data_IF_677854321314
#
_entry.id   IF_677854321314
#
_cell.length_a   1.000
_cell.length_b   1.000
_cell.length_c   1.000
_cell.angle_alpha   90.00
_cell.angle_beta   90.00
_cell.angle_gamma   90.00
#
_symmetry.space_group_name_H-M   'P 1'
#
loop_
_entity.id
_entity.type
_entity.pdbx_description
1 polymer ?
#
# COMPACT_ATOMS: atom_id res chain seq x y z
N UNK A 1 -38.43 -16.97 -0.39
CA UNK A 1 -37.72 -18.15 -0.64
C UNK A 1 -36.59 -18.29 0.16
N UNK A 2 -36.36 -18.17 1.60
CA UNK A 2 -35.13 -18.49 2.38
C UNK A 2 -34.67 -19.62 2.34
N UNK A 3 -33.34 -20.18 2.05
CA UNK A 3 -32.60 -21.46 3.03
C UNK A 3 -32.25 -20.82 3.53
N UNK A 4 -32.49 -21.80 5.70
CA UNK A 4 -31.39 -21.79 6.45
C UNK A 4 -32.59 -22.50 7.14
N UNK A 5 -31.77 -23.33 7.75
CA UNK A 5 -31.84 -24.71 8.63
C UNK A 5 -31.36 -24.17 10.15
N UNK A 6 -32.81 -24.64 11.03
CA UNK A 6 -33.17 -24.69 12.79
C UNK A 6 -32.08 -24.43 13.42
N UNK A 7 -30.46 -24.90 12.92
CA UNK A 7 -29.53 -25.23 14.03
C UNK A 7 -27.81 -24.68 13.66
N UNK A 8 -28.07 -23.67 12.60
CA UNK A 8 -26.71 -22.73 11.75
C UNK A 8 -26.45 -22.18 12.29
N UNK A 9 -25.62 -21.61 13.45
CA UNK A 9 -24.58 -20.46 14.43
C UNK A 9 -25.39 -19.29 13.30
N UNK A 10 -26.70 -18.84 13.43
CA UNK A 10 -26.65 -17.31 13.23
C UNK A 10 -25.97 -16.85 14.25
N UNK A 11 -24.71 -16.20 14.13
CA UNK A 11 -24.11 -14.81 13.57
C UNK A 11 -22.48 -15.10 13.36
N UNK A 12 -21.97 -14.77 12.32
CA UNK A 12 -21.16 -14.75 11.44
C UNK A 12 -20.51 -13.18 12.83
N UNK A 13 -19.67 -12.67 14.32
CA UNK A 13 -19.74 -11.56 14.75
C UNK A 13 -18.68 -11.34 14.05
N UNK A 14 -18.67 -10.37 13.20
CA UNK A 14 -17.65 -9.52 12.44
C UNK A 14 -17.28 -8.95 13.45
N UNK A 15 -15.97 -9.52 13.52
CA UNK A 15 -14.87 -9.31 13.85
C UNK A 15 -14.21 -7.91 13.88
N UNK A 16 -14.98 -7.00 14.70
CA UNK A 16 -15.10 -5.30 14.34
C UNK A 16 -13.45 -4.85 15.15
N UNK A 17 -12.65 -5.07 14.41
CA UNK A 17 -11.17 -4.53 14.39
C UNK A 17 -11.91 -3.32 14.87
N UNK A 18 -11.31 -3.02 16.35
CA UNK A 18 -11.43 -1.07 16.65
C UNK A 18 -9.87 -0.92 16.03
N UNK A 19 -10.24 -0.02 15.04
CA UNK A 19 -9.16 0.62 14.55
C UNK A 19 -8.32 1.25 15.54
N UNK A 20 -7.49 0.93 16.40
CA UNK A 20 -6.48 0.95 17.17
C UNK A 20 -6.11 2.04 17.08
N UNK A 21 -5.78 3.11 17.78
CA UNK A 21 -5.16 4.64 17.51
C UNK A 21 -4.26 4.82 17.51
N UNK A 22 -2.96 3.62 17.32
CA UNK A 22 -2.02 3.31 17.42
C UNK A 22 -1.62 2.70 16.15
N UNK A 23 -2.06 2.59 15.19
CA UNK A 23 -2.25 1.95 13.78
C UNK A 23 -1.41 3.24 12.68
N UNK A 24 0.18 2.65 12.81
CA UNK A 24 0.64 3.09 11.71
C UNK A 24 0.65 2.41 10.45
N UNK A 25 0.31 3.73 9.31
CA UNK A 25 0.45 3.18 7.81
C UNK A 25 2.05 3.70 7.24
N UNK A 26 2.44 2.37 6.57
CA UNK A 26 3.41 2.90 6.08
C UNK A 26 3.58 2.21 4.54
N UNK A 27 3.69 3.08 3.20
CA UNK A 27 3.81 2.93 2.07
C UNK A 27 5.78 2.59 1.65
N UNK A 28 5.36 1.47 1.11
CA UNK A 28 7.01 0.73 0.37
C UNK A 28 6.75 1.22 -0.87
N UNK A 29 7.79 1.49 -1.05
CA UNK A 29 8.08 1.17 -2.74
C UNK A 29 9.64 0.34 -2.96
N UNK A 30 9.50 -0.74 -4.15
CA UNK A 30 10.55 -1.95 -4.12
C UNK A 30 10.86 -2.09 -5.35
N UNK A 31 12.03 -2.37 -6.13
CA UNK A 31 11.86 -3.02 -7.08
C UNK A 31 13.10 -4.72 -6.43
N UNK A 32 13.35 -5.04 -7.78
CA UNK A 32 13.82 -6.40 -6.89
C UNK A 32 15.48 -6.35 -6.96
N UNK A 33 15.60 -5.55 -7.13
CA UNK A 33 17.38 -5.17 -6.01
C UNK A 33 17.04 -4.43 -4.65
N UNK A 34 15.73 -4.25 -4.37
CA UNK A 34 15.47 -3.70 -2.96
C UNK A 34 14.80 -2.53 -3.03
N UNK A 35 14.67 -1.46 -1.53
CA UNK A 35 14.04 -0.77 -1.73
C UNK A 35 14.37 0.45 -1.61
N UNK A 36 13.30 1.06 -2.81
CA UNK A 36 13.71 2.40 -3.01
C UNK A 36 12.77 3.67 -2.55
N UNK A 37 11.36 3.52 -1.87
CA UNK A 37 11.03 4.51 -0.92
C UNK A 37 10.34 3.68 0.25
N UNK A 38 10.64 4.26 1.44
CA UNK A 38 9.70 4.02 2.90
C UNK A 38 9.57 5.58 3.19
N UNK A 39 7.83 5.48 3.34
CA UNK A 39 7.44 6.72 4.08
C UNK A 39 5.95 6.24 4.97
N UNK A 40 6.59 6.70 6.18
CA UNK A 40 5.79 7.01 7.09
C UNK A 40 4.83 7.52 7.52
N UNK A 41 3.18 7.68 7.64
CA UNK A 41 2.35 8.28 7.33
C UNK A 41 2.35 8.60 9.06
N UNK A 42 1.71 10.09 9.56
CA UNK A 42 1.12 10.33 10.20
C UNK A 42 0.21 9.26 11.03
N UNK A 43 -0.10 9.26 12.33
CA UNK A 43 -1.05 8.18 13.23
C UNK A 43 -2.75 8.71 12.74
N UNK A 44 -3.54 7.63 12.39
CA UNK A 44 -4.52 8.39 12.45
C UNK A 44 -4.57 9.63 10.65
N UNK A 45 -4.12 9.40 10.28
CA UNK A 45 -4.50 9.42 8.57
C UNK A 45 -4.36 8.50 7.72
N UNK A 46 -5.82 9.14 6.61
CA UNK A 46 -6.17 7.79 5.86
C UNK A 46 -5.03 8.32 4.65
N UNK A 47 -4.47 7.19 3.71
CA UNK A 47 -3.85 7.31 2.40
C UNK A 47 -4.98 8.31 1.57
N UNK A 48 -5.16 9.79 1.02
CA UNK A 48 -5.29 9.95 0.38
C UNK A 48 -4.79 10.49 -1.05
N UNK A 49 -5.98 10.84 -2.03
CA UNK A 49 -5.17 10.79 -3.06
C UNK A 49 -4.12 11.64 -3.47
N UNK A 50 -4.01 12.92 -2.37
CA UNK A 50 -3.21 14.07 -2.76
C UNK A 50 -1.87 13.84 -2.08
N UNK A 51 -2.23 12.88 -1.01
CA UNK A 51 -0.43 12.29 -0.69
C UNK A 51 -0.03 11.27 -1.06
N UNK A 52 -0.60 10.42 -1.99
CA UNK A 52 -0.18 9.44 -2.52
C UNK A 52 0.21 10.37 -3.82
N UNK A 53 0.06 11.04 -4.82
CA UNK A 53 0.68 12.31 -5.74
C UNK A 53 1.85 12.38 -4.97
N UNK A 54 1.83 12.89 -3.88
CA UNK A 54 3.34 13.82 -3.25
C UNK A 54 4.27 12.65 -3.21
N UNK A 55 4.13 11.60 -2.84
CA UNK A 55 4.81 10.20 -2.76
C UNK A 55 5.13 9.96 -3.99
N UNK A 56 4.29 9.94 -5.22
CA UNK A 56 5.29 9.80 -6.24
C UNK A 56 6.09 10.44 -6.65
N UNK A 57 5.66 11.52 -6.47
CA UNK A 57 6.78 12.84 -7.14
C UNK A 57 8.36 12.50 -6.33
N UNK A 58 7.88 12.27 -5.09
CA UNK A 58 9.22 12.34 -4.24
C UNK A 58 9.92 10.90 -4.92
N UNK A 59 9.18 9.54 -4.86
CA UNK A 59 9.83 8.49 -5.74
C UNK A 59 10.15 8.73 -7.22
N UNK A 60 10.06 9.79 -7.68
CA UNK A 60 10.81 9.64 -8.90
C UNK A 60 12.18 10.57 -8.66
N UNK A 61 11.95 11.40 -7.74
CA UNK A 61 13.50 12.02 -7.19
C UNK A 61 14.46 10.80 -6.52
N UNK A 62 13.48 9.66 -6.12
CA UNK A 62 14.59 9.17 -5.06
C UNK A 62 15.07 7.86 -6.54
N UNK A 63 14.57 7.73 -7.29
CA UNK A 63 14.70 6.72 -8.50
C UNK A 63 16.57 6.97 -8.89
N UNK A 64 16.48 7.81 -9.64
CA UNK A 64 17.93 8.73 -10.28
C UNK A 64 19.10 8.34 -9.34
N UNK A 65 18.79 8.47 -8.09
CA UNK A 65 19.98 8.48 -6.60
C UNK A 65 19.93 6.66 -6.56
N UNK A 66 18.90 6.05 -6.62
CA UNK A 66 19.43 4.12 -6.21
C UNK A 66 19.46 3.35 -7.18
N UNK A 67 18.54 3.86 -8.47
CA UNK A 67 18.80 3.16 -9.95
C UNK A 67 19.63 4.28 -11.05
N UNK A 68 20.59 4.44 -11.14
CA UNK A 68 21.02 5.01 -12.38
C UNK A 68 20.73 4.03 -13.54
N UNK A 69 20.00 5.03 -14.09
CA UNK A 69 19.46 4.03 -15.69
C UNK A 69 17.94 4.04 -15.81
N UNK A 70 17.39 4.05 -14.56
CA UNK A 70 15.79 3.43 -14.34
C UNK A 70 14.57 3.94 -15.07
N UNK A 71 14.62 5.11 -15.12
CA UNK A 71 13.72 6.31 -15.70
C UNK A 71 14.40 5.96 -17.51
N UNK A 72 15.57 5.68 -17.54
CA UNK A 72 15.54 5.30 -19.23
C UNK A 72 15.21 4.93 -19.83
N UNK A 73 15.07 3.84 -19.09
CA UNK A 73 14.47 2.15 -19.60
C UNK A 73 12.69 2.18 -19.66
N UNK A 74 12.19 3.55 -19.37
CA UNK A 74 10.83 3.01 -18.55
C UNK A 74 10.26 2.47 -17.57
N UNK A 75 9.31 3.10 -16.85
CA UNK A 75 9.38 2.31 -15.48
C UNK A 75 7.68 1.80 -15.40
N UNK A 76 7.56 0.90 -14.84
CA UNK A 76 6.27 -0.23 -15.01
C UNK A 76 5.84 0.05 -13.87
N UNK A 77 4.93 0.83 -13.34
CA UNK A 77 4.57 0.72 -11.24
C UNK A 77 3.13 -0.27 -11.08
N UNK A 78 3.59 -1.07 -10.68
CA UNK A 78 2.89 -2.16 -9.73
C UNK A 78 1.83 -1.84 -8.64
N UNK A 79 1.15 -1.50 -8.32
CA UNK A 79 0.20 -1.08 -7.31
C UNK A 79 -0.83 -1.42 -7.76
N UNK A 80 -2.12 -1.86 -6.24
CA UNK A 80 -3.22 -2.60 -6.21
C UNK A 80 -4.28 -1.16 -6.57
N UNK A 81 -5.69 -1.62 -7.27
CA UNK A 81 -6.85 -0.82 -7.76
C UNK A 81 -7.37 -0.09 -6.23
N UNK A 82 -6.95 0.68 -5.46
CA UNK A 82 -7.61 1.14 -4.12
C UNK A 82 -7.58 2.58 -4.47
N UNK A 83 -9.09 2.97 -4.74
CA UNK A 83 -9.35 4.59 -4.57
C UNK A 83 -8.55 5.54 -4.54
N UNK A 84 -7.52 5.95 -3.75
CA UNK A 84 -6.55 6.90 -3.97
C UNK A 84 -5.50 6.81 -4.99
N UNK A 85 -5.25 5.78 -5.30
CA UNK A 85 -3.92 5.46 -6.26
C UNK A 85 -4.90 5.68 -8.09
N UNK A 86 -6.81 5.10 -8.19
CA UNK A 86 -7.04 5.33 -9.26
C UNK A 86 -7.86 6.58 -9.30
N UNK A 87 -7.74 7.38 -8.24
CA UNK A 87 -7.98 8.71 -8.39
C UNK A 87 -7.53 9.64 -9.50
N UNK A 88 -8.37 10.20 -10.54
CA UNK A 88 -7.88 11.60 -11.60
C UNK A 88 -6.59 12.08 -11.29
N UNK A 89 -6.83 12.43 -10.21
CA UNK A 89 -4.89 13.34 -9.55
C UNK A 89 -3.88 12.31 -9.28
N UNK A 90 -3.92 11.00 -9.78
CA UNK A 90 -2.90 10.02 -9.22
C UNK A 90 -2.41 9.99 -11.10
N UNK A 91 -3.85 9.49 -11.66
CA UNK A 91 -3.93 9.04 -12.94
C UNK A 91 -2.94 10.37 -13.37
N UNK A 92 -3.20 11.31 -13.57
CA UNK A 92 -3.00 12.53 -14.41
C UNK A 92 -1.53 12.42 -13.94
N UNK A 93 -1.02 12.65 -12.51
CA UNK A 93 0.44 12.36 -12.55
C UNK A 93 1.44 11.29 -12.71
N UNK A 94 0.98 10.23 -13.22
CA UNK A 94 1.43 9.08 -13.52
C UNK A 94 1.45 9.23 -15.31
N UNK A 95 0.73 9.83 -15.59
CA UNK A 95 0.67 10.44 -17.28
C UNK A 95 1.79 11.33 -17.25
N UNK A 96 1.89 12.34 -16.61
CA UNK A 96 2.83 13.20 -16.56
C UNK A 96 4.29 12.71 -16.31
N UNK A 97 4.54 11.97 -15.33
CA UNK A 97 5.60 11.10 -15.41
C UNK A 97 6.12 10.18 -16.62
N UNK A 98 5.42 9.79 -17.53
CA UNK A 98 5.20 8.70 -18.58
C UNK A 98 5.95 7.19 -17.85
N UNK A 99 5.16 7.28 -16.50
CA UNK A 99 5.01 5.56 -16.17
C UNK A 99 3.70 5.09 -16.28
N UNK A 100 4.24 3.92 -17.02
CA UNK A 100 3.11 2.76 -17.42
C UNK A 100 2.75 2.00 -15.91
N UNK A 101 1.14 1.93 -16.18
CA UNK A 101 0.58 1.42 -15.08
C UNK A 101 0.25 -0.37 -14.82
N UNK A 102 1.00 -1.58 -14.47
CA UNK A 102 0.67 -2.59 -14.37
C UNK A 102 -0.96 -2.89 -13.96
N UNK A 103 -2.04 -2.87 -15.35
CA UNK A 103 -3.25 -3.52 -14.82
C UNK A 103 -3.57 -4.84 -13.59
N UNK A 104 -4.16 -4.39 -12.30
CA UNK A 104 -4.08 -5.37 -11.04
C UNK A 104 -5.46 -5.55 -11.51
N UNK A 105 -5.60 -7.37 -11.49
CA UNK A 105 -7.39 -7.79 -11.27
C UNK A 105 -7.90 -7.27 -9.64
N UNK A 106 -9.06 -7.03 -9.66
CA UNK A 106 -9.68 -6.75 -8.09
C UNK A 106 -9.37 -7.78 -7.48
N UNK A 107 -9.13 -7.21 -5.98
CA UNK A 107 -9.31 -8.42 -5.01
C UNK A 107 -7.76 -9.87 -5.24
N UNK A 108 -6.87 -9.36 -5.92
CA UNK A 108 -5.88 -10.68 -6.01
C UNK A 108 -4.64 -10.09 -5.60
N UNK A 109 -4.73 -10.25 -4.29
CA UNK A 109 -3.80 -9.63 -3.51
C UNK A 109 -2.58 -11.05 -3.37
N UNK A 110 -2.79 -11.89 -3.70
CA UNK A 110 -2.00 -13.09 -4.34
C UNK A 110 -1.27 -12.94 -5.06
N UNK A 111 -1.70 -12.13 -6.25
CA UNK A 111 -0.67 -11.37 -7.46
C UNK A 111 0.01 -10.26 -7.22
N UNK A 112 -0.12 -9.63 -6.10
CA UNK A 112 0.74 -8.17 -5.99
C UNK A 112 1.86 -8.59 -4.57
N UNK A 113 3.24 -9.00 -5.15
CA UNK A 113 4.72 -9.22 -4.46
C UNK A 113 4.72 -8.62 -3.16
N UNK A 114 3.94 -7.05 -3.18
CA UNK A 114 3.66 -6.34 -1.57
C UNK A 114 3.35 -7.50 -1.08
N UNK A 115 2.49 -7.79 -0.87
CA UNK A 115 1.17 -8.60 0.00
C UNK A 115 1.73 -10.18 0.14
N UNK A 116 2.32 -10.49 -0.74
CA UNK A 116 2.52 -11.81 -0.54
C UNK A 116 3.93 -12.14 0.28
N UNK A 117 5.26 -11.34 -0.21
CA UNK A 117 6.41 -10.84 0.46
C UNK A 117 6.71 -10.42 1.81
N UNK A 118 6.33 -8.80 1.18
CA UNK A 118 6.86 -8.02 2.26
C UNK A 118 6.05 -8.04 3.17
N UNK A 119 4.48 -7.67 2.61
CA UNK A 119 3.69 -7.91 4.43
C UNK A 119 3.76 -9.03 4.56
N UNK A 120 3.85 -9.88 4.50
CA UNK A 120 3.97 -11.34 5.16
C UNK A 120 5.09 -11.42 6.31
N UNK A 121 6.62 -10.75 5.45
CA UNK A 121 7.85 -10.69 6.55
C UNK A 121 7.57 -9.70 7.97
N UNK A 122 7.13 -8.80 7.33
CA UNK A 122 6.65 -7.48 7.86
C UNK A 122 6.00 -8.13 9.10
N UNK A 123 4.93 -8.25 8.80
CA UNK A 123 4.15 -8.76 10.30
C UNK A 123 4.89 -9.69 10.95
N UNK A 124 5.89 -11.17 9.87
CA UNK A 124 5.97 -11.90 11.07
C UNK A 124 7.04 -11.78 12.09
N UNK A 125 7.97 -10.46 11.17
CA UNK A 125 8.97 -9.67 12.37
C UNK A 125 7.82 -8.94 13.84
N UNK A 126 7.05 -8.43 13.75
CA UNK A 126 6.33 -7.33 13.91
C UNK A 126 5.32 -7.97 15.30
N UNK A 127 5.04 -9.45 14.82
CA UNK A 127 3.90 -10.02 15.94
C UNK A 127 4.73 -10.51 17.01
N UNK A 128 5.64 -10.31 17.47
CA UNK A 128 6.32 -9.94 18.92
C UNK A 128 6.54 -8.89 19.53
N UNK A 129 6.63 -7.86 18.58
CA UNK A 129 7.20 -6.58 19.03
C UNK A 129 6.09 -5.52 19.79
N UNK A 130 6.29 -5.33 21.00
CA UNK A 130 5.95 -3.94 21.97
C UNK A 130 6.61 -2.92 21.51
N UNK A 131 5.43 -2.22 20.48
CA UNK A 131 5.91 -0.43 19.82
C UNK A 131 5.27 0.56 20.54
N UNK A 132 6.23 1.40 21.47
CA UNK A 132 6.06 2.24 22.40
C UNK A 132 5.93 3.63 20.71
N UNK A 133 5.02 4.41 21.09
CA UNK A 133 4.83 5.69 20.39
C UNK A 133 5.33 6.24 21.03
N UNK A 134 6.54 6.50 20.39
CA UNK A 134 7.65 8.31 20.46
C UNK A 134 6.51 9.53 19.94
N UNK A 135 5.74 10.15 20.10
CA UNK A 135 5.41 11.27 19.93
C UNK A 135 6.34 12.28 19.74
N UNK A 136 6.80 12.79 18.42
CA UNK A 136 7.76 14.14 18.36
C UNK A 136 7.91 14.08 17.02
N UNK A 137 7.34 14.92 15.78
CA UNK A 137 7.81 15.87 15.11
C UNK A 137 6.59 16.70 13.96
#
# INVERSE_FOLDING_TARGET
MAWGHTGSPTWLRKARQTLSARKLMVTVFWDAQGILLIEFMTRGTTINSQVYCRTLKKLKRAIPNKRRGLLSSGVVLLHDNVRPHTAVGAGAVLRKLKWDVFQHPPYSSDLAPSDFHLTVLIFCKIAGGRFLCRRNW
#
